data_IF_763570716649
#
_entry.id   IF_763570716649
#
_cell.length_a   1.000
_cell.length_b   1.000
_cell.length_c   1.000
_cell.angle_alpha   90.00
_cell.angle_beta   90.00
_cell.angle_gamma   90.00
#
_symmetry.space_group_name_H-M   'P 1'
#
loop_
_entity.id
_entity.type
_entity.pdbx_description
1 polymer ?
#
# COMPACT_ATOMS: atom_id res chain seq x y z
N UNK A 1 76.73 20.60 11.22
CA UNK A 1 75.80 21.14 12.42
C UNK A 1 74.48 21.65 11.86
N UNK A 2 74.05 22.07 11.24
CA UNK A 2 72.77 22.51 10.41
C UNK A 2 72.09 21.40 9.89
N UNK A 3 72.25 20.88 9.53
CA UNK A 3 71.51 19.80 8.79
C UNK A 3 71.02 18.57 10.36
N UNK A 4 71.71 17.94 10.94
CA UNK A 4 71.14 17.57 12.25
C UNK A 4 70.11 18.41 12.92
N UNK A 5 70.15 19.67 13.31
CA UNK A 5 69.32 20.49 13.84
C UNK A 5 68.21 20.48 13.30
N UNK A 6 67.90 20.75 11.95
CA UNK A 6 66.90 20.51 10.69
C UNK A 6 66.40 19.22 10.76
N UNK A 7 66.97 17.93 10.97
CA UNK A 7 66.95 16.87 11.10
C UNK A 7 65.85 16.58 12.27
N UNK A 8 66.31 17.07 13.59
CA UNK A 8 66.04 17.19 14.96
C UNK A 8 64.13 17.85 14.80
N UNK A 9 64.24 19.19 14.12
CA UNK A 9 63.28 19.87 14.41
C UNK A 9 61.77 18.94 13.54
N UNK A 10 62.67 18.60 12.25
CA UNK A 10 61.43 17.70 11.35
C UNK A 10 61.18 16.72 12.36
N UNK A 11 61.96 15.95 12.93
CA UNK A 11 61.34 14.88 13.99
C UNK A 11 60.41 15.07 15.19
N UNK A 12 60.70 16.10 15.65
CA UNK A 12 59.92 16.99 16.46
C UNK A 12 58.80 17.23 16.28
N UNK A 13 58.50 18.03 14.88
CA UNK A 13 57.24 18.62 14.37
C UNK A 13 56.23 17.18 13.93
N UNK A 14 57.27 16.22 13.20
CA UNK A 14 56.21 14.99 13.47
C UNK A 14 55.66 14.11 14.52
N UNK A 15 56.37 14.23 15.84
CA UNK A 15 56.24 13.36 16.29
C UNK A 15 54.83 14.41 17.57
N UNK A 16 54.94 15.25 17.34
CA UNK A 16 53.89 16.50 17.77
C UNK A 16 52.43 16.44 17.05
N UNK A 17 52.90 16.06 15.60
CA UNK A 17 51.89 16.28 14.64
C UNK A 17 50.91 14.95 15.31
N UNK A 18 51.57 13.37 15.47
CA UNK A 18 50.95 12.65 15.86
C UNK A 18 50.74 12.27 17.02
N UNK A 19 51.14 13.23 17.93
CA UNK A 19 50.47 13.41 19.47
C UNK A 19 49.08 14.49 19.34
N UNK A 20 48.90 15.01 18.39
CA UNK A 20 48.02 15.66 18.38
C UNK A 20 46.36 14.62 17.76
N UNK A 21 47.08 14.00 16.15
CA UNK A 21 46.32 12.82 15.83
C UNK A 21 46.18 11.32 16.67
N UNK A 22 46.58 11.27 17.77
CA UNK A 22 46.19 10.42 18.61
C UNK A 22 45.66 10.98 19.87
N UNK A 23 45.28 12.23 19.74
CA UNK A 23 44.44 13.01 20.82
C UNK A 23 43.10 13.00 20.55
N UNK A 24 42.83 13.57 19.00
CA UNK A 24 41.60 13.45 18.57
C UNK A 24 41.25 11.73 17.98
N UNK A 25 41.83 10.69 17.94
CA UNK A 25 41.61 9.41 17.74
C UNK A 25 41.09 8.85 19.12
N UNK A 26 41.53 9.68 20.22
CA UNK A 26 41.03 9.21 21.85
C UNK A 26 39.62 9.89 21.89
N UNK A 27 39.64 11.03 21.65
CA UNK A 27 38.31 11.26 21.82
C UNK A 27 37.17 11.08 20.93
N UNK A 28 37.70 10.53 19.63
CA UNK A 28 36.77 10.22 18.99
C UNK A 28 36.43 8.83 19.86
N UNK A 29 36.91 8.08 20.39
CA UNK A 29 37.14 6.46 21.03
C UNK A 29 36.19 7.02 22.20
N UNK A 30 36.66 8.02 22.67
CA UNK A 30 35.48 8.09 24.07
C UNK A 30 34.16 8.30 23.79
N UNK A 31 34.05 9.40 22.59
CA UNK A 31 32.67 9.89 21.69
C UNK A 31 31.88 8.46 21.43
N UNK A 32 32.82 7.28 20.94
CA UNK A 32 31.74 6.09 20.66
C UNK A 32 31.35 5.17 21.36
N UNK A 33 32.22 5.14 22.93
CA UNK A 33 31.87 4.37 24.14
C UNK A 33 31.30 5.15 24.56
N UNK A 34 30.96 6.52 24.61
CA UNK A 34 29.97 6.70 25.26
C UNK A 34 28.43 6.78 24.71
N UNK A 35 28.54 6.56 23.23
CA UNK A 35 27.42 6.23 22.08
C UNK A 35 27.08 4.88 22.36
N UNK A 36 27.66 3.89 22.99
CA UNK A 36 27.92 2.23 23.25
C UNK A 36 27.29 2.17 24.25
N UNK A 37 27.44 3.13 25.24
CA UNK A 37 27.55 2.92 27.12
C UNK A 37 25.78 3.11 27.21
N UNK A 38 24.72 3.62 26.41
CA UNK A 38 23.33 4.05 26.24
C UNK A 38 22.88 3.33 25.33
N UNK A 39 23.26 1.63 25.26
CA UNK A 39 22.63 0.56 24.55
C UNK A 39 22.84 -0.60 25.54
N UNK A 40 21.97 -0.53 26.19
CA UNK A 40 21.40 -2.02 26.83
C UNK A 40 21.41 -3.14 26.10
N UNK A 41 22.67 -3.99 26.34
CA UNK A 41 23.41 -4.90 25.67
C UNK A 41 21.98 -6.37 25.67
N UNK A 42 21.10 -6.20 26.75
CA UNK A 42 19.76 -7.34 26.35
C UNK A 42 18.77 -6.56 25.50
N UNK A 43 18.65 -5.79 25.31
CA UNK A 43 17.79 -5.08 24.47
C UNK A 43 18.07 -5.13 23.12
N UNK A 44 19.59 -4.90 22.92
CA UNK A 44 20.46 -5.32 21.58
C UNK A 44 20.24 -6.85 21.06
N UNK A 45 20.43 -7.67 21.92
CA UNK A 45 20.78 -9.13 21.79
C UNK A 45 19.13 -9.70 21.47
N UNK A 46 18.08 -8.80 22.61
CA UNK A 46 16.65 -9.49 21.75
C UNK A 46 16.49 -8.68 20.66
N UNK A 47 16.25 -7.65 19.93
CA UNK A 47 16.69 -7.11 18.82
C UNK A 47 17.16 -7.81 17.64
N UNK A 48 18.39 -8.31 17.66
CA UNK A 48 19.31 -9.30 17.18
C UNK A 48 18.56 -10.23 17.08
N UNK A 49 17.86 -11.11 17.71
CA UNK A 49 17.49 -12.62 17.96
C UNK A 49 15.76 -12.74 17.69
N UNK A 50 15.27 -11.36 17.25
CA UNK A 50 13.80 -10.89 16.83
C UNK A 50 14.18 -10.63 15.57
N UNK A 51 15.34 -10.29 14.69
CA UNK A 51 15.69 -10.16 13.46
C UNK A 51 16.13 -11.69 12.96
N UNK A 52 17.44 -12.17 13.63
CA UNK A 52 17.32 -13.49 12.87
C UNK A 52 16.11 -14.42 12.96
N UNK A 53 15.34 -14.36 13.87
CA UNK A 53 13.74 -15.23 14.03
C UNK A 53 12.76 -14.61 12.41
N UNK A 54 12.84 -13.43 12.05
CA UNK A 54 12.12 -12.87 11.72
C UNK A 54 13.15 -13.22 9.88
N UNK A 55 14.29 -13.20 9.80
CA UNK A 55 14.90 -13.21 9.02
C UNK A 55 15.08 -15.14 8.31
N UNK A 56 14.90 -15.86 9.20
CA UNK A 56 14.51 -17.28 9.54
C UNK A 56 13.18 -17.04 8.77
N UNK A 57 12.08 -16.59 9.10
CA UNK A 57 10.92 -16.75 8.43
C UNK A 57 10.84 -16.17 6.93
N UNK A 58 11.33 -15.09 7.11
CA UNK A 58 11.39 -14.67 5.28
C UNK A 58 12.13 -16.36 4.50
N UNK A 59 12.92 -16.61 4.86
CA UNK A 59 13.78 -17.67 4.47
C UNK A 59 12.38 -18.70 3.98
N UNK A 60 11.88 -19.26 4.71
CA UNK A 60 11.13 -19.99 4.73
C UNK A 60 9.85 -19.63 3.43
N UNK A 61 9.07 -18.23 4.14
CA UNK A 61 8.18 -18.23 2.94
C UNK A 61 8.97 -17.57 1.46
N UNK A 62 10.34 -17.23 1.63
CA UNK A 62 11.16 -17.71 0.11
C UNK A 62 10.78 -19.15 -0.23
N UNK A 63 11.21 -19.91 0.50
CA UNK A 63 11.09 -21.30 -0.30
C UNK A 63 9.83 -21.77 -0.49
N UNK A 64 8.99 -21.50 0.56
CA UNK A 64 7.43 -21.99 0.32
C UNK A 64 6.82 -21.21 -1.47
N UNK A 65 7.18 -19.87 -1.41
CA UNK A 65 7.15 -19.18 -2.72
C UNK A 65 7.80 -19.75 -4.36
N UNK A 66 8.67 -20.38 -3.54
CA UNK A 66 9.50 -21.02 -4.66
C UNK A 66 8.69 -22.50 -4.86
N UNK A 67 8.61 -23.33 -4.02
CA UNK A 67 7.26 -24.50 -3.91
C UNK A 67 6.48 -24.69 -4.55
N UNK A 68 5.52 -23.42 -4.39
CA UNK A 68 4.30 -22.94 -4.79
C UNK A 68 4.70 -22.38 -6.47
N UNK A 69 5.59 -22.05 -6.92
CA UNK A 69 5.57 -21.75 -8.67
C UNK A 69 5.89 -22.85 -9.32
N UNK A 70 6.85 -23.60 -8.49
CA UNK A 70 7.15 -24.97 -9.51
C UNK A 70 5.69 -25.84 -9.27
N UNK A 71 5.56 -26.04 -8.65
CA UNK A 71 3.93 -26.48 -7.92
C UNK A 71 3.10 -25.90 -9.42
N UNK A 72 2.43 -24.46 -9.26
CA UNK A 72 2.16 -23.89 -10.63
C UNK A 72 2.48 -24.17 -11.74
N UNK A 73 3.43 -23.81 -12.54
CA UNK A 73 4.30 -24.74 -13.61
C UNK A 73 4.72 -26.26 -13.87
N UNK A 74 3.94 -27.19 -13.09
CA UNK A 74 4.23 -28.58 -13.37
C UNK A 74 2.35 -28.67 -13.64
N UNK A 75 1.71 -27.91 -12.47
CA UNK A 75 0.15 -28.14 -13.01
C UNK A 75 -0.06 -27.70 -14.10
N UNK A 76 -0.01 -26.38 -14.82
CA UNK A 76 0.41 -25.52 -16.25
C UNK A 76 1.10 -26.41 -17.24
N UNK A 77 1.60 -27.26 -17.01
CA UNK A 77 2.23 -28.44 -17.87
C UNK A 77 1.43 -29.39 -17.96
N UNK A 78 0.56 -29.97 -16.97
CA UNK A 78 -0.31 -31.24 -16.67
C UNK A 78 -1.65 -30.76 -17.15
N UNK A 79 -1.82 -29.28 -17.57
CA UNK A 79 -3.05 -28.87 -17.72
C UNK A 79 -3.22 -28.89 -19.59
N UNK A 80 -1.83 -28.48 -19.88
CA UNK A 80 -1.50 -28.32 -21.41
C UNK A 80 -1.67 -29.83 -21.88
N UNK A 81 -0.75 -30.49 -21.81
CA UNK A 81 -0.98 -31.97 -21.85
C UNK A 81 -2.16 -32.73 -22.17
N UNK A 82 -2.74 -32.40 -20.72
CA UNK A 82 -4.22 -32.94 -20.88
C UNK A 82 -5.26 -31.82 -22.08
N UNK A 83 -5.06 -31.03 -22.35
CA UNK A 83 -5.73 -30.05 -23.26
C UNK A 83 -5.18 -30.70 -24.79
N UNK A 84 -3.34 -31.20 -24.71
CA UNK A 84 -2.99 -31.89 -26.40
C UNK A 84 -3.65 -33.04 -26.31
N UNK A 85 -3.51 -34.24 -25.50
CA UNK A 85 -4.52 -35.66 -24.98
C UNK A 85 -6.02 -34.75 -25.85
N UNK A 86 -6.60 -34.45 -24.97
CA UNK A 86 -8.01 -33.92 -25.50
C UNK A 86 -8.81 -33.44 -27.11
N UNK A 87 -7.24 -32.71 -27.34
CA UNK A 87 -7.39 -32.35 -28.86
C UNK A 87 -7.15 -33.43 -29.72
N UNK A 88 -6.03 -34.26 -29.50
CA UNK A 88 -5.76 -35.58 -29.96
C UNK A 88 -6.84 -36.62 -30.21
N UNK A 89 -7.60 -37.04 -28.86
CA UNK A 89 -9.23 -37.79 -29.03
C UNK A 89 -10.37 -36.91 -29.62
N UNK A 90 -10.01 -35.81 -29.82
CA UNK A 90 -11.22 -34.63 -30.16
C UNK A 90 -11.00 -35.36 -31.71
N UNK A 91 -9.82 -35.19 -32.60
CA UNK A 91 -9.68 -35.54 -33.96
C UNK A 91 -10.53 -37.13 -34.61
N UNK A 92 -10.82 -38.01 -33.12
CA UNK A 92 -11.88 -39.23 -34.07
C UNK A 92 -13.03 -39.36 -33.92
N UNK A 93 -13.60 -38.36 -33.60
CA UNK A 93 -15.25 -38.30 -33.42
C UNK A 93 -15.70 -36.42 -34.04
N UNK A 94 -16.72 -36.62 -34.94
CA UNK A 94 -17.00 -35.28 -35.16
C UNK A 94 -17.67 -34.32 -34.19
N UNK A 95 -18.51 -35.15 -33.15
CA UNK A 95 -19.24 -34.59 -32.02
C UNK A 95 -18.51 -34.34 -30.66
N UNK A 96 -17.26 -34.88 -30.74
CA UNK A 96 -16.05 -34.56 -29.62
C UNK A 96 -15.61 -33.29 -30.00
N UNK A 97 -15.49 -33.28 -31.37
CA UNK A 97 -14.85 -31.55 -31.89
C UNK A 97 -15.64 -30.13 -31.10
N UNK A 98 -16.73 -30.89 -31.16
CA UNK A 98 -17.74 -29.46 -31.25
C UNK A 98 -17.42 -29.28 -29.50
N UNK A 99 -17.52 -30.05 -28.71
CA UNK A 99 -17.52 -30.02 -27.24
C UNK A 99 -15.93 -29.36 -27.01
N UNK A 100 -15.06 -29.83 -27.74
CA UNK A 100 -13.37 -29.12 -27.79
C UNK A 100 -13.51 -27.95 -27.44
N UNK A 101 -13.96 -27.26 -29.45
CA UNK A 101 -14.48 -25.65 -29.62
C UNK A 101 -15.03 -25.20 -28.32
N UNK A 102 -16.13 -25.88 -28.16
CA UNK A 102 -16.96 -24.92 -27.21
C UNK A 102 -16.21 -24.77 -25.84
N UNK A 103 -15.71 -25.75 -25.38
CA UNK A 103 -15.03 -25.62 -23.76
C UNK A 103 -13.93 -24.54 -24.07
N UNK A 104 -13.47 -24.64 -25.42
CA UNK A 104 -11.89 -23.53 -25.69
C UNK A 104 -12.71 -22.04 -25.73
N UNK A 105 -13.82 -21.84 -26.52
CA UNK A 105 -14.66 -20.65 -26.33
C UNK A 105 -14.91 -20.17 -25.05
N UNK A 106 -15.24 -20.83 -23.99
CA UNK A 106 -16.25 -20.80 -23.02
C UNK A 106 -14.63 -20.28 -22.31
N UNK A 107 -13.28 -21.41 -22.10
CA UNK A 107 -12.46 -20.71 -21.61
C UNK A 107 -11.61 -19.26 -21.84
N UNK A 108 -11.83 -19.34 -23.23
CA UNK A 108 -11.62 -17.80 -23.96
C UNK A 108 -11.73 -16.65 -23.41
N UNK A 109 -13.53 -16.73 -23.18
CA UNK A 109 -14.47 -15.42 -22.87
C UNK A 109 -14.32 -15.51 -21.42
N UNK A 110 -14.08 -16.88 -20.88
CA UNK A 110 -13.76 -16.57 -19.26
C UNK A 110 -12.60 -15.79 -18.93
N UNK A 111 -11.21 -16.17 -19.59
CA UNK A 111 -9.86 -15.55 -19.33
C UNK A 111 -10.47 -13.67 -19.69
N UNK A 112 -10.83 -13.89 -20.87
CA UNK A 112 -11.28 -11.87 -21.15
C UNK A 112 -12.30 -11.38 -20.24
N UNK A 113 -13.48 -12.04 -19.76
CA UNK A 113 -14.32 -11.67 -18.40
C UNK A 113 -12.96 -11.19 -17.62
N UNK A 114 -12.25 -12.02 -17.19
CA UNK A 114 -10.99 -11.87 -15.99
C UNK A 114 -10.20 -10.82 -15.95
N UNK A 115 -9.60 -10.61 -17.40
CA UNK A 115 -8.84 -9.78 -17.80
C UNK A 115 -9.23 -8.13 -17.52
N UNK A 116 -10.90 -8.58 -17.92
CA UNK A 116 -11.84 -7.00 -18.15
C UNK A 116 -11.99 -6.79 -16.70
N UNK A 117 -12.20 -7.33 -15.45
CA UNK A 117 -12.84 -7.66 -14.51
C UNK A 117 -11.46 -6.52 -13.32
N UNK A 118 -10.35 -7.05 -13.41
CA UNK A 118 -9.12 -6.63 -12.76
C UNK A 118 -9.07 -5.19 -13.97
N UNK A 119 -9.20 -5.08 -14.96
CA UNK A 119 -9.13 -4.05 -15.88
C UNK A 119 -9.60 -3.10 -14.67
N UNK A 120 -11.02 -2.93 -14.86
CA UNK A 120 -12.30 -2.45 -14.30
C UNK A 120 -11.92 -2.33 -12.63
N UNK A 121 -11.63 -2.98 -12.32
CA UNK A 121 -11.52 -2.85 -10.26
C UNK A 121 -10.14 -2.17 -10.17
N UNK A 122 -9.10 -1.92 -11.39
CA UNK A 122 -8.16 -0.81 -10.97
C UNK A 122 -8.68 0.30 -11.31
N UNK A 123 -9.46 1.06 -11.86
CA UNK A 123 -10.12 1.52 -12.47
C UNK A 123 -10.92 1.95 -11.53
N UNK A 124 -11.77 1.59 -11.02
CA UNK A 124 -12.41 1.96 -10.04
C UNK A 124 -12.07 2.07 -8.42
N UNK A 125 -10.94 1.51 -8.22
CA UNK A 125 -10.35 1.91 -7.46
C UNK A 125 -9.71 3.23 -7.40
N UNK A 126 -8.72 3.84 -8.56
CA UNK A 126 -8.57 4.92 -8.65
C UNK A 126 -9.47 5.89 -8.62
N UNK A 127 -10.23 5.71 -9.22
CA UNK A 127 -11.39 7.04 -9.43
C UNK A 127 -11.87 6.88 -7.83
N UNK A 128 -12.37 6.02 -6.67
CA UNK A 128 -12.60 6.64 -5.50
C UNK A 128 -11.48 6.53 -4.52
N UNK A 129 -10.14 6.43 -4.82
CA UNK A 129 -8.79 7.16 -4.16
C UNK A 129 -9.16 8.69 -4.54
N UNK A 130 -8.98 8.59 -5.65
CA UNK A 130 -8.93 10.38 -6.12
C UNK A 130 -9.95 11.18 -5.32
N UNK A 131 -11.11 10.85 -5.35
CA UNK A 131 -12.63 11.19 -4.55
C UNK A 131 -12.02 11.38 -3.10
N UNK A 132 -11.68 10.44 -2.26
CA UNK A 132 -11.29 10.58 -1.21
C UNK A 132 -10.11 11.69 -0.71
N UNK A 133 -9.40 11.61 -1.54
CA UNK A 133 -8.16 12.77 -1.59
C UNK A 133 -8.49 14.21 -1.86
N UNK A 134 -9.72 14.45 -2.54
CA UNK A 134 -10.38 15.69 -2.97
C UNK A 134 -10.77 16.23 -1.51
N UNK A 135 -11.43 14.85 -0.70
CA UNK A 135 -12.21 15.68 0.27
C UNK A 135 -10.98 15.83 1.56
N UNK A 136 -9.83 14.93 1.51
CA UNK A 136 -8.97 14.81 2.23
C UNK A 136 -8.11 16.28 2.20
N UNK A 137 -7.79 16.32 1.29
CA UNK A 137 -7.26 17.63 0.75
C UNK A 137 -7.60 19.14 0.79
N UNK A 138 -8.46 18.83 1.01
CA UNK A 138 -9.98 20.02 1.69
C UNK A 138 -10.03 20.11 3.21
N UNK A 139 -9.93 18.95 3.92
CA UNK A 139 -9.86 18.56 5.55
C UNK A 139 -8.97 18.99 6.08
N UNK A 140 -7.47 18.40 5.76
CA UNK A 140 -6.26 18.12 6.34
C UNK A 140 -5.24 19.03 5.65
N UNK A 141 -4.62 19.93 6.17
CA UNK A 141 -3.12 20.43 5.91
C UNK A 141 -2.11 19.74 5.95
N UNK A 142 -2.26 18.36 6.48
CA UNK A 142 -0.97 17.35 6.77
C UNK A 142 -0.43 16.62 5.90
N UNK A 143 -1.28 16.77 4.42
CA UNK A 143 -0.66 15.97 2.99
C UNK A 143 -1.33 14.13 3.30
N UNK A 144 -2.27 13.91 3.82
CA UNK A 144 -2.74 13.09 3.86
C UNK A 144 -3.39 12.11 2.29
N UNK A 145 -2.72 10.68 2.46
CA UNK A 145 -2.86 10.03 1.12
C UNK A 145 -3.87 8.49 1.73
N UNK A 146 -5.06 8.13 1.08
CA UNK A 146 -5.35 7.12 1.53
C UNK A 146 -5.30 6.37 0.16
N UNK A 147 -4.99 4.93 0.32
CA UNK A 147 -5.01 4.16 -0.13
C UNK A 147 -6.21 2.30 0.07
N UNK A 148 -6.56 1.85 -1.16
CA UNK A 148 -7.91 1.18 -1.13
C UNK A 148 -6.55 -0.42 -1.18
N UNK A 149 -6.57 -1.33 -0.65
CA UNK A 149 -5.47 -2.54 -1.06
C UNK A 149 -6.62 -3.81 -1.69
N UNK A 150 -5.72 -4.56 -2.29
CA UNK A 150 -6.74 -5.50 -2.86
C UNK A 150 -7.92 -6.55 -2.32
N UNK A 151 -7.77 -5.92 -0.84
CA UNK A 151 -8.52 -7.28 -0.32
C UNK A 151 -10.04 -6.01 0.37
N UNK A 152 -9.39 -5.00 -0.05
CA UNK A 152 -10.88 -3.39 -0.07
C UNK A 152 -10.00 -3.08 1.30
N UNK A 153 -9.76 -3.40 1.78
CA UNK A 153 -8.98 -2.15 3.12
C UNK A 153 -8.30 -0.73 2.92
N UNK A 154 -8.94 0.01 3.26
CA UNK A 154 -8.94 1.26 3.40
C UNK A 154 -7.95 1.82 4.35
N UNK A 155 -6.43 1.97 3.73
CA UNK A 155 -5.30 2.92 4.89
C UNK A 155 -5.14 4.21 4.52
N UNK A 156 -4.48 4.97 5.49
CA UNK A 156 -4.22 6.50 5.46
C UNK A 156 -2.95 6.28 5.58
N UNK A 157 -2.16 7.33 5.19
CA UNK A 157 -0.94 7.50 5.01
C UNK A 157 -0.09 9.20 5.24
N UNK A 158 0.77 9.26 5.41
CA UNK A 158 1.45 10.75 5.55
C UNK A 158 2.47 10.82 4.54
N UNK A 159 1.98 11.89 3.33
CA UNK A 159 2.77 12.30 2.37
C UNK A 159 2.33 11.18 0.75
N UNK A 160 3.60 11.16 0.28
CA UNK A 160 3.07 10.11 -0.60
C UNK A 160 4.23 8.68 -0.51
N UNK A 161 4.67 8.65 0.91
CA UNK A 161 5.13 7.40 1.32
C UNK A 161 4.01 6.33 1.92
N UNK A 162 3.45 5.27 0.66
CA UNK A 162 2.85 4.31 1.42
C UNK A 162 3.40 3.04 2.17
N UNK A 163 4.85 3.49 2.75
CA UNK A 163 5.46 2.20 3.51
C UNK A 163 4.98 1.32 4.56
N UNK A 164 4.05 2.31 5.52
CA UNK A 164 3.58 2.15 6.31
C UNK A 164 2.38 3.33 6.89
N UNK A 165 1.05 2.23 7.08
CA UNK A 165 0.49 2.84 7.53
C UNK A 165 0.05 4.10 8.50
N UNK A 166 -0.42 4.94 8.63
CA UNK A 166 -0.54 5.76 9.50
C UNK A 166 -1.77 5.39 10.83
N UNK A 167 -1.16 5.26 12.48
CA UNK A 167 -2.68 4.94 13.35
C UNK A 167 -3.70 6.26 13.24
N UNK A 168 -4.73 6.35 12.88
CA UNK A 168 -5.87 7.17 12.49
C UNK A 168 -6.09 7.82 14.21
N UNK A 169 -6.72 9.27 13.97
CA UNK A 169 -7.32 9.76 15.25
C UNK A 169 -9.08 9.27 15.09
N UNK A 170 -9.85 9.22 16.38
CA UNK A 170 -11.09 9.47 15.90
C UNK A 170 -12.17 10.69 14.82
N UNK A 171 -11.31 11.62 14.61
CA UNK A 171 -11.80 12.56 14.07
C UNK A 171 -11.24 12.16 12.82
N UNK A 172 -9.89 11.66 12.44
CA UNK A 172 -9.41 11.10 10.46
C UNK A 172 -9.87 10.10 10.35
N UNK A 173 -10.44 9.33 11.02
CA UNK A 173 -11.34 8.08 11.16
C UNK A 173 -12.65 8.30 10.37
N UNK A 174 -13.57 9.47 11.19
CA UNK A 174 -14.63 9.44 10.31
C UNK A 174 -14.52 10.26 9.41
N UNK A 175 -13.37 11.20 8.88
CA UNK A 175 -13.24 11.87 8.15
C UNK A 175 -13.23 11.08 6.85
N UNK A 176 -12.32 10.24 7.26
CA UNK A 176 -12.49 9.13 6.54
C UNK A 176 -13.22 8.24 5.51
N UNK A 177 -14.17 7.85 6.71
CA UNK A 177 -15.42 6.73 6.80
C UNK A 177 -16.25 7.90 5.65
N UNK A 178 -16.53 8.98 6.00
CA UNK A 178 -17.30 9.95 5.34
C UNK A 178 -17.41 9.92 4.09
N UNK A 179 -15.63 10.36 3.80
CA UNK A 179 -14.96 10.38 2.51
C UNK A 179 -15.55 9.23 1.48
N UNK A 180 -14.70 8.35 2.07
CA UNK A 180 -15.48 6.61 1.47
C UNK A 180 -16.88 6.51 1.30
N UNK A 181 -17.44 6.87 2.03
CA UNK A 181 -18.80 6.77 1.61
C UNK A 181 -19.46 7.74 0.79
N UNK A 182 -18.85 8.90 0.38
CA UNK A 182 -19.27 9.89 -0.35
C UNK A 182 -18.72 9.40 -1.73
N UNK A 183 -17.20 8.90 -1.97
CA UNK A 183 -16.57 8.14 -3.06
C UNK A 183 -17.46 7.22 -3.34
N UNK A 184 -18.05 6.71 -2.70
CA UNK A 184 -18.73 5.26 -3.56
C UNK A 184 -19.93 6.00 -4.43
N UNK A 185 -20.88 6.27 -3.76
CA UNK A 185 -21.99 7.10 -3.99
C UNK A 185 -21.68 8.26 -5.32
N UNK A 186 -20.71 8.62 -5.29
CA UNK A 186 -20.17 9.69 -6.27
C UNK A 186 -19.97 8.44 -7.95
N UNK A 187 -18.80 7.60 -7.23
CA UNK A 187 -18.71 6.47 -8.26
C UNK A 187 -19.75 5.75 -8.64
N UNK A 188 -20.73 5.62 -8.01
CA UNK A 188 -22.19 4.96 -8.31
C UNK A 188 -22.69 5.54 -9.76
N UNK A 189 -22.47 7.04 -8.89
CA UNK A 189 -23.81 8.11 -9.75
C UNK A 189 -22.54 8.41 -11.45
N UNK A 190 -21.44 8.09 -11.16
CA UNK A 190 -20.81 8.80 -12.63
C UNK A 190 -21.48 7.71 -13.14
N UNK A 191 -21.00 6.43 -12.89
CA UNK A 191 -20.83 5.04 -13.27
C UNK A 191 -22.79 4.62 -14.04
N UNK A 192 -23.44 5.37 -13.90
CA UNK A 192 -25.28 5.26 -13.60
C UNK A 192 -24.60 6.32 -15.31
N UNK A 193 -24.31 7.03 -15.48
CA UNK A 193 -24.36 7.93 -17.13
C UNK A 193 -23.49 7.41 -17.83
N UNK A 194 -22.01 6.20 -18.08
CA UNK A 194 -21.87 5.82 -18.33
C UNK A 194 -22.65 4.59 -19.75
N UNK A 195 -22.30 4.73 -20.77
CA UNK A 195 -23.11 4.13 -22.01
C UNK A 195 -22.47 2.87 -21.98
N UNK A 196 -21.47 1.92 -21.72
CA UNK A 196 -20.70 1.03 -21.40
C UNK A 196 -22.08 0.01 -21.44
N UNK A 197 -22.51 -0.63 -21.79
CA UNK A 197 -23.10 -2.40 -21.37
C UNK A 197 -22.75 -3.73 -20.48
N UNK A 198 -21.03 -3.32 -21.18
CA UNK A 198 -21.16 -4.69 -20.24
C UNK A 198 -20.77 -4.82 -18.85
N UNK A 199 -20.80 -3.96 -18.55
CA UNK A 199 -21.18 -3.91 -16.98
C UNK A 199 -22.43 -3.61 -16.36
N UNK A 200 -22.80 -3.65 -15.21
CA UNK A 200 -24.25 -2.92 -14.33
C UNK A 200 -23.83 -1.76 -13.92
N UNK A 201 -25.06 -0.63 -14.80
CA UNK A 201 -24.65 0.72 -14.72
C UNK A 201 -25.03 1.08 -13.17
N UNK A 202 -24.19 2.23 -13.03
CA UNK A 202 -24.17 2.61 -11.51
C UNK A 202 -26.15 2.98 -11.40
N UNK A 203 -25.63 3.44 -9.78
CA UNK A 203 -27.55 3.58 -9.22
C UNK A 203 -27.22 4.67 -8.70
N UNK A 204 -27.97 5.88 -9.01
CA UNK A 204 -28.21 7.60 -8.01
C UNK A 204 -29.17 6.90 -6.95
N UNK A 205 -28.11 6.75 -6.01
CA UNK A 205 -28.86 6.92 -4.43
C UNK A 205 -28.71 7.98 -3.46
N UNK A 206 -29.98 8.29 -2.76
CA UNK A 206 -29.49 9.63 -1.80
C UNK A 206 -28.51 8.80 -0.30
N UNK A 207 -27.82 9.23 -0.29
CA UNK A 207 -27.00 9.32 0.75
C UNK A 207 -27.46 9.86 2.09
N UNK A 208 -27.81 8.74 3.43
CA UNK A 208 -28.29 8.70 4.54
C UNK A 208 -27.26 8.48 5.16
N UNK A 209 -26.93 9.71 6.10
CA UNK A 209 -25.68 9.62 7.24
C UNK A 209 -26.40 9.73 8.80
N UNK A 210 -26.51 9.09 10.19
CA UNK A 210 -26.55 9.41 11.26
C UNK A 210 -25.28 9.86 12.25
N UNK A 211 -25.83 11.39 12.72
CA UNK A 211 -23.96 11.84 13.80
C UNK A 211 -23.09 12.03 12.54
N UNK A 212 -23.28 12.39 11.42
CA UNK A 212 -21.84 12.23 10.64
C UNK A 212 -20.51 12.85 11.46
N UNK A 213 -21.01 13.84 11.74
CA UNK A 213 -19.72 15.16 12.41
C UNK A 213 -19.70 14.68 13.97
N UNK A 214 -20.12 13.84 14.71
CA UNK A 214 -19.73 13.78 16.13
C UNK A 214 -18.16 13.87 16.41
N UNK A 215 -17.34 13.54 16.18
CA UNK A 215 -15.90 13.29 16.46
C UNK A 215 -15.01 14.26 15.38
N UNK A 216 -16.00 15.10 14.58
CA UNK A 216 -14.90 16.33 14.32
C UNK A 216 -15.00 17.74 14.35
N UNK A 217 -14.27 18.21 14.53
CA UNK A 217 -13.57 19.93 15.18
C UNK A 217 -14.62 20.68 13.60
N UNK A 218 -15.41 21.66 14.53
CA UNK A 218 -15.91 22.74 13.73
C UNK A 218 -15.44 22.83 12.25
N UNK A 219 -14.21 23.72 12.23
CA UNK A 219 -13.63 23.63 10.92
C UNK A 219 -13.72 22.34 9.88
N UNK A 220 -13.28 21.08 9.94
CA UNK A 220 -13.74 20.02 9.38
C UNK A 220 -14.91 19.47 8.83
N UNK A 221 -15.89 19.74 10.28
CA UNK A 221 -17.75 19.66 9.78
C UNK A 221 -17.95 20.78 8.66
N UNK A 222 -17.48 21.83 8.82
CA UNK A 222 -17.99 23.00 7.95
C UNK A 222 -17.30 22.54 6.11
N UNK A 223 -15.87 21.89 6.39
CA UNK A 223 -15.40 22.13 4.89
C UNK A 223 -16.32 20.66 4.26
N UNK A 224 -16.16 19.18 4.88
CA UNK A 224 -17.39 17.83 5.13
C UNK A 224 -18.47 18.36 4.59
N UNK A 225 -19.20 19.06 5.53
CA UNK A 225 -20.67 19.56 4.98
C UNK A 225 -20.77 20.05 3.38
N UNK A 226 -19.73 20.86 3.07
CA UNK A 226 -19.89 21.21 2.17
C UNK A 226 -19.18 20.85 0.74
N UNK A 227 -18.84 19.57 1.01
CA UNK A 227 -18.25 18.46 -0.25
C UNK A 227 -19.84 17.50 -0.48
N UNK A 228 -19.77 16.71 1.14
CA UNK A 228 -20.67 16.07 0.66
C UNK A 228 -22.04 15.87 -0.24
N UNK A 229 -22.75 17.46 -0.30
CA UNK A 229 -23.71 17.28 -1.47
C UNK A 229 -23.79 17.13 -2.98
N UNK A 230 -21.81 17.91 -3.18
CA UNK A 230 -21.51 17.69 -4.51
C UNK A 230 -21.33 16.12 -5.06
N UNK A 231 -20.69 15.17 -4.06
CA UNK A 231 -20.87 13.87 -4.71
C UNK A 231 -21.64 13.29 -4.48
N UNK A 232 -22.76 13.52 -3.97
CA UNK A 232 -24.06 12.65 -3.87
C UNK A 232 -25.25 13.47 -4.41
N UNK A 233 -26.44 13.02 -5.08
CA UNK A 233 -27.44 13.88 -5.91
C UNK A 233 -28.61 14.31 -4.40
N UNK A 234 -28.83 13.26 -3.54
CA UNK A 234 -29.31 13.88 -2.20
C UNK A 234 -28.84 13.49 -1.45
N UNK A 235 -28.83 14.55 -0.08
CA UNK A 235 -27.71 14.08 1.52
C UNK A 235 -28.91 14.58 2.44
N UNK A 236 -29.18 13.24 2.95
CA UNK A 236 -29.99 13.51 4.33
C UNK A 236 -29.13 13.23 5.19
N UNK A 237 -29.06 14.01 6.62
CA UNK A 237 -28.02 13.63 7.76
C UNK A 237 -29.12 14.20 8.62
N UNK A 238 -28.92 13.09 9.60
CA UNK A 238 -29.65 13.04 11.24
C UNK A 238 -28.23 13.33 11.93
N UNK A 239 -28.48 15.26 12.47
CA UNK A 239 -27.82 15.67 13.36
C UNK A 239 -28.17 15.95 14.96
N UNK A 240 -27.30 15.97 15.77
CA UNK A 240 -28.04 16.04 17.60
C UNK A 240 -27.29 17.49 17.68
N UNK A 241 -28.31 18.03 18.41
CA UNK A 241 -27.84 19.95 19.14
C UNK A 241 -26.31 19.83 19.41
N UNK A 242 -25.41 18.93 19.87
CA UNK A 242 -24.34 19.01 20.40
C UNK A 242 -23.25 19.40 18.67
N UNK A 243 -24.17 18.61 18.00
CA UNK A 243 -22.91 18.89 16.32
C UNK A 243 -23.49 20.06 15.83
N UNK A 244 -24.25 21.01 16.02
CA UNK A 244 -25.25 21.84 15.02
C UNK A 244 -23.91 23.40 15.84
#
# INVERSE_FOLDING_TARGET
SKRYVEEFESTRNAIEAKRVDWGDCEQELDGLRASLAGFDDEALRNKESARAACRQEEKKAWQDLSNHRRNLDIAERELKAANSKIDQFGGLQKESQIFVRRAKKAQDLANFIEERLKLEEAEARSKIEDSIHRVLDATSTKGLRAKLLDDYTLHLFQGDDFSAPKPRSSGENQILGLAFTAALVEFAKTRSKDDDRSLLRGTIAPMFLDAPFGQLNKENQQVTARHLPKMASQVILLVSNSQL
#
